data_IF_226853954232
#
_entry.id   IF_226853954232
#
_cell.length_a   1.000
_cell.length_b   1.000
_cell.length_c   1.000
_cell.angle_alpha   90.00
_cell.angle_beta   90.00
_cell.angle_gamma   90.00
#
_symmetry.space_group_name_H-M   'P 1'
#
loop_
_entity.id
_entity.type
_entity.pdbx_description
1 polymer ?
#
# COMPACT_ATOMS: atom_id res chain seq x y z
N UNK A 1 -54.94 5.35 -2.58
CA UNK A 1 -55.26 4.14 -1.63
C UNK A 1 -53.94 3.34 -1.61
N UNK A 2 -52.93 4.08 -0.94
CA UNK A 2 -51.58 3.90 -0.64
C UNK A 2 -51.06 4.29 0.22
N UNK A 3 -50.74 3.77 0.99
CA UNK A 3 -49.67 3.40 2.45
C UNK A 3 -50.49 2.42 3.06
N UNK A 4 -50.05 1.27 2.79
CA UNK A 4 -50.35 0.39 4.46
C UNK A 4 -48.46 0.00 3.89
N UNK A 5 -47.85 0.16 4.78
CA UNK A 5 -46.14 0.12 5.32
C UNK A 5 -46.14 -1.86 5.12
N UNK A 6 -45.29 -1.86 4.29
CA UNK A 6 -44.86 -3.40 3.97
C UNK A 6 -43.55 -3.56 4.44
N UNK A 7 -43.41 -4.74 5.83
CA UNK A 7 -42.62 -5.47 5.89
C UNK A 7 -42.29 -6.66 5.67
N UNK A 8 -40.89 -7.02 5.43
CA UNK A 8 -40.62 -8.03 4.59
C UNK A 8 -41.38 -9.33 4.47
N UNK A 9 -42.01 -9.90 5.65
CA UNK A 9 -43.09 -10.66 5.39
C UNK A 9 -44.57 -10.82 4.70
N UNK A 10 -45.00 -9.36 4.41
CA UNK A 10 -45.66 -9.01 3.64
C UNK A 10 -45.48 -8.77 1.89
N UNK A 11 -44.17 -8.54 1.44
CA UNK A 11 -43.71 -9.04 0.43
C UNK A 11 -43.59 -10.37 0.13
N UNK A 12 -43.26 -11.07 0.74
CA UNK A 12 -43.11 -12.52 0.68
C UNK A 12 -44.47 -12.89 0.53
N UNK A 13 -45.35 -12.56 0.80
CA UNK A 13 -47.00 -13.05 1.09
C UNK A 13 -47.77 -12.25 -0.28
N UNK A 14 -46.83 -11.30 -0.69
CA UNK A 14 -47.33 -11.15 -2.01
C UNK A 14 -47.03 -11.65 -3.36
N UNK A 15 -46.01 -11.82 -3.17
CA UNK A 15 -45.06 -12.15 -4.10
C UNK A 15 -45.28 -13.88 -4.39
N UNK A 16 -45.14 -14.46 -3.19
CA UNK A 16 -45.85 -15.98 -3.04
C UNK A 16 -47.05 -16.46 -3.58
N UNK A 17 -47.90 -15.24 -3.43
CA UNK A 17 -49.34 -15.27 -3.88
C UNK A 17 -49.54 -14.97 -5.35
N UNK A 18 -47.91 -13.94 -6.21
CA UNK A 18 -48.49 -14.11 -7.59
C UNK A 18 -47.48 -15.32 -7.99
N UNK A 19 -47.30 -16.30 -7.73
CA UNK A 19 -46.46 -17.28 -8.08
C UNK A 19 -47.01 -18.41 -8.45
N UNK A 20 -48.69 -17.87 -8.42
CA UNK A 20 -49.85 -19.21 -8.80
C UNK A 20 -50.37 -18.25 -10.29
N UNK A 21 -49.50 -17.44 -10.33
CA UNK A 21 -50.11 -16.73 -11.77
C UNK A 21 -49.32 -17.33 -12.89
N UNK A 22 -49.86 -17.06 -14.36
CA UNK A 22 -49.08 -18.21 -15.28
C UNK A 22 -48.63 -17.07 -15.71
N UNK A 23 -48.93 -15.20 -15.54
CA UNK A 23 -48.01 -14.37 -16.36
C UNK A 23 -47.94 -13.13 -15.32
N UNK A 24 -47.21 -11.98 -14.81
CA UNK A 24 -47.08 -11.22 -14.03
C UNK A 24 -46.87 -9.89 -14.99
N UNK A 25 -47.42 -8.88 -14.73
CA UNK A 25 -47.69 -7.77 -15.93
C UNK A 25 -46.15 -6.63 -15.47
N UNK A 26 -45.30 -6.73 -16.32
CA UNK A 26 -44.09 -6.12 -15.90
C UNK A 26 -43.65 -4.75 -15.30
N UNK A 27 -44.60 -3.84 -15.12
CA UNK A 27 -45.58 -2.45 -14.27
C UNK A 27 -45.31 -2.58 -13.20
N UNK A 28 -45.83 -4.09 -12.84
CA UNK A 28 -46.07 -4.26 -11.15
C UNK A 28 -44.93 -5.28 -11.16
N UNK A 29 -43.92 -5.84 -11.32
CA UNK A 29 -43.16 -6.03 -10.89
C UNK A 29 -42.19 -5.15 -10.16
N UNK A 30 -41.97 -4.36 -11.34
CA UNK A 30 -41.07 -2.83 -11.06
C UNK A 30 -41.35 -2.10 -9.73
N UNK A 31 -42.84 -2.03 -10.15
CA UNK A 31 -43.23 -1.10 -8.95
C UNK A 31 -42.89 -1.81 -7.49
N UNK A 32 -43.33 -3.05 -7.20
CA UNK A 32 -42.67 -3.57 -6.52
C UNK A 32 -41.40 -3.90 -5.57
N UNK A 33 -40.55 -3.92 -6.74
CA UNK A 33 -39.34 -4.03 -6.38
C UNK A 33 -38.65 -2.49 -5.77
N UNK A 34 -39.27 -1.27 -6.57
CA UNK A 34 -38.78 -0.39 -6.51
C UNK A 34 -39.50 0.58 -4.65
N UNK A 35 -40.28 -0.20 -4.46
CA UNK A 35 -41.36 0.53 -3.06
C UNK A 35 -40.73 -0.38 -1.90
N UNK A 36 -40.11 -1.67 -2.07
CA UNK A 36 -39.11 -2.38 -1.46
C UNK A 36 -37.72 -1.58 -1.13
N UNK A 37 -37.41 -1.24 -2.55
CA UNK A 37 -36.18 -1.10 -1.76
C UNK A 37 -35.83 0.35 -1.21
N UNK A 38 -36.95 1.22 -1.56
CA UNK A 38 -36.95 2.77 -1.40
C UNK A 38 -37.83 2.80 0.43
N UNK A 39 -38.35 1.72 0.78
CA UNK A 39 -38.52 1.52 2.02
C UNK A 39 -38.39 2.60 3.63
N UNK A 40 -36.82 2.39 2.92
CA UNK A 40 -35.98 4.02 3.67
C UNK A 40 -35.47 4.75 2.84
N UNK A 41 -34.98 6.00 3.42
CA UNK A 41 -34.82 7.05 2.51
C UNK A 41 -33.91 6.71 1.73
N UNK A 42 -32.41 6.04 2.17
CA UNK A 42 -31.43 6.13 1.82
C UNK A 42 -31.32 4.14 0.99
N UNK A 43 -32.26 3.32 0.68
CA UNK A 43 -32.37 1.80 0.61
C UNK A 43 -32.58 1.04 1.69
N UNK A 44 -33.37 0.06 1.41
CA UNK A 44 -33.01 -1.00 2.28
C UNK A 44 -32.17 -2.15 2.11
N UNK A 45 -31.60 -2.39 2.76
CA UNK A 45 -30.61 -3.79 3.03
C UNK A 45 -30.91 -4.89 3.36
N UNK A 46 -32.63 -4.82 4.36
CA UNK A 46 -32.98 -6.07 3.99
C UNK A 46 -34.08 -6.76 3.23
N UNK A 47 -34.36 -5.44 2.50
CA UNK A 47 -35.65 -5.85 1.21
C UNK A 47 -34.51 -6.44 0.48
N UNK A 48 -32.82 -6.13 0.24
CA UNK A 48 -32.13 -6.64 -0.87
C UNK A 48 -31.62 -7.83 -0.69
N UNK A 49 -31.44 -8.29 0.59
CA UNK A 49 -31.01 -9.94 1.35
C UNK A 49 -32.73 -10.74 0.37
N UNK A 50 -33.60 -9.75 1.31
CA UNK A 50 -34.89 -10.51 0.93
C UNK A 50 -34.85 -11.32 -0.72
N UNK A 51 -34.61 -9.91 -1.72
CA UNK A 51 -34.66 -10.51 -3.19
C UNK A 51 -33.19 -10.84 -3.62
N UNK A 52 -32.60 -11.14 -2.92
CA UNK A 52 -31.23 -12.00 -3.10
C UNK A 52 -31.22 -13.52 -2.53
N UNK A 53 -32.57 -14.21 -1.66
CA UNK A 53 -33.00 -15.70 -1.01
C UNK A 53 -34.18 -15.67 -1.99
N UNK A 54 -34.69 -15.29 -2.51
CA UNK A 54 -35.71 -15.58 -3.95
C UNK A 54 -35.21 -15.75 -4.59
N UNK A 55 -33.80 -14.98 -5.23
CA UNK A 55 -33.28 -15.50 -6.28
C UNK A 55 -32.60 -17.04 -5.80
N UNK A 56 -31.59 -17.07 -5.22
CA UNK A 56 -31.17 -18.01 -4.89
C UNK A 56 -31.82 -19.62 -4.23
N UNK A 57 -33.01 -19.61 -4.12
CA UNK A 57 -33.39 -21.25 -3.85
C UNK A 57 -34.58 -21.34 -4.89
N UNK A 58 -34.34 -20.75 -6.12
CA UNK A 58 -34.82 -21.61 -7.56
C UNK A 58 -36.25 -22.15 -7.40
N UNK A 59 -37.12 -21.48 -6.38
CA UNK A 59 -38.11 -22.46 -6.04
C UNK A 59 -39.65 -21.62 -6.76
N UNK A 60 -38.99 -19.90 -7.40
CA UNK A 60 -40.11 -19.59 -7.78
C UNK A 60 -39.05 -18.48 -8.98
N UNK A 61 -39.15 -19.31 -10.24
CA UNK A 61 -38.06 -18.72 -11.26
C UNK A 61 -38.58 -17.85 -11.77
N UNK A 62 -39.90 -17.68 -11.82
CA UNK A 62 -40.79 -16.51 -12.75
C UNK A 62 -40.65 -15.09 -11.44
N UNK A 63 -40.27 -15.45 -9.76
CA UNK A 63 -40.33 -13.87 -8.92
C UNK A 63 -38.82 -13.70 -9.66
N UNK A 64 -37.77 -14.45 -9.48
CA UNK A 64 -36.45 -14.08 -9.69
C UNK A 64 -36.39 -13.80 -11.13
N UNK A 65 -36.76 -13.83 -12.18
CA UNK A 65 -37.12 -12.85 -13.53
C UNK A 65 -37.41 -11.91 -13.35
N UNK A 66 -38.29 -11.53 -12.84
CA UNK A 66 -39.14 -10.53 -12.29
C UNK A 66 -38.16 -9.65 -11.61
N UNK A 67 -37.35 -10.05 -10.46
CA UNK A 67 -36.58 -9.13 -10.23
C UNK A 67 -35.35 -8.88 -10.62
N UNK A 68 -34.92 -9.64 -11.38
CA UNK A 68 -33.71 -9.95 -12.27
C UNK A 68 -34.24 -8.16 -13.07
N UNK A 69 -35.35 -8.67 -14.25
CA UNK A 69 -35.89 -7.89 -15.09
C UNK A 69 -35.95 -5.83 -14.34
N UNK A 70 -36.43 -5.57 -13.13
CA UNK A 70 -36.60 -4.83 -12.38
C UNK A 70 -35.30 -3.82 -12.10
N UNK A 71 -34.44 -4.83 -11.63
CA UNK A 71 -33.11 -4.33 -11.59
C UNK A 71 -32.02 -3.62 -12.27
N UNK A 72 -32.36 -3.97 -13.85
CA UNK A 72 -31.81 -4.09 -14.96
C UNK A 72 -32.88 -3.07 -15.76
N UNK A 73 -34.29 -2.58 -15.25
CA UNK A 73 -34.53 -1.83 -15.70
C UNK A 73 -34.04 0.27 -15.67
N UNK A 74 -33.02 0.38 -16.45
CA UNK A 74 -33.20 1.94 -16.77
C UNK A 74 -34.04 2.93 -15.66
N UNK A 75 -35.67 2.39 -15.80
CA UNK A 75 -36.63 3.60 -14.90
C UNK A 75 -35.61 3.42 -13.56
N UNK A 76 -35.95 2.10 -12.98
CA UNK A 76 -35.14 1.41 -11.50
C UNK A 76 -34.32 2.09 -11.14
N UNK A 77 -32.81 2.07 -12.26
CA UNK A 77 -31.97 2.73 -11.55
C UNK A 77 -31.66 3.96 -11.90
N UNK A 78 -32.56 5.00 -13.01
CA UNK A 78 -32.54 5.97 -12.45
C UNK A 78 -33.43 6.72 -10.77
N UNK A 79 -34.35 5.84 -10.94
CA UNK A 79 -34.74 5.97 -9.61
C UNK A 79 -33.94 5.91 -8.35
N UNK A 80 -32.69 4.90 -8.60
CA UNK A 80 -31.66 4.71 -7.45
C UNK A 80 -30.81 5.76 -7.61
N UNK A 81 -30.39 6.24 -8.93
CA UNK A 81 -29.60 7.76 -9.01
C UNK A 81 -30.02 8.75 -8.17
N UNK A 82 -31.14 9.01 -8.38
CA UNK A 82 -32.38 10.33 -8.18
C UNK A 82 -32.26 10.45 -6.48
N UNK A 83 -32.43 9.01 -5.72
CA UNK A 83 -33.06 9.10 -4.69
C UNK A 83 -32.03 9.35 -3.57
N UNK A 84 -30.57 8.56 -4.09
CA UNK A 84 -29.56 7.61 -3.97
C UNK A 84 -28.99 9.39 -3.79
N UNK A 85 -29.22 10.02 -4.32
CA UNK A 85 -28.18 11.04 -5.01
C UNK A 85 -26.39 10.45 -5.29
N UNK A 86 -26.65 9.43 -6.41
CA UNK A 86 -25.51 8.94 -6.70
C UNK A 86 -25.33 9.54 -8.20
N UNK A 87 -24.09 10.21 -8.39
CA UNK A 87 -23.74 10.96 -9.88
C UNK A 87 -23.26 9.30 -10.33
N UNK A 88 -23.71 8.74 -11.42
CA UNK A 88 -23.29 7.83 -12.42
C UNK A 88 -21.94 7.71 -13.19
N UNK A 89 -20.96 9.03 -12.98
CA UNK A 89 -19.73 8.91 -13.69
C UNK A 89 -19.37 10.31 -12.69
N UNK A 90 -17.93 10.55 -13.14
CA UNK A 90 -17.26 11.86 -12.85
C UNK A 90 -18.01 13.28 -13.39
N UNK A 91 -17.88 13.23 -14.91
CA UNK A 91 -18.78 14.84 -15.54
C UNK A 91 -20.11 14.88 -14.50
N UNK A 92 -20.70 14.21 -14.72
CA UNK A 92 -22.31 14.31 -13.47
C UNK A 92 -21.93 14.77 -12.36
N UNK A 93 -20.87 13.43 -11.30
CA UNK A 93 -20.34 14.61 -10.23
C UNK A 93 -20.19 15.54 -10.05
N UNK A 94 -19.13 15.99 -11.03
CA UNK A 94 -18.64 17.80 -11.51
C UNK A 94 -19.63 18.29 -11.36
N UNK A 95 -20.34 18.07 -12.05
CA UNK A 95 -21.79 19.14 -12.53
C UNK A 95 -22.86 19.42 -11.50
N UNK A 96 -22.71 18.59 -10.37
CA UNK A 96 -23.29 18.47 -9.44
C UNK A 96 -22.44 18.81 -7.83
N UNK A 97 -20.91 19.57 -8.19
CA UNK A 97 -20.27 19.66 -6.95
C UNK A 97 -20.82 20.70 -5.82
N UNK A 98 -21.20 21.66 -6.02
CA UNK A 98 -22.39 22.15 -5.46
C UNK A 98 -23.25 21.59 -4.46
N UNK A 99 -24.14 20.27 -4.44
CA UNK A 99 -24.52 19.47 -3.52
C UNK A 99 -23.60 18.82 -2.43
N UNK A 100 -22.16 18.41 -2.80
CA UNK A 100 -21.65 16.86 -2.41
C UNK A 100 -21.73 17.63 -1.43
N UNK A 101 -21.39 16.94 -0.43
CA UNK A 101 -21.84 16.85 1.50
C UNK A 101 -20.71 15.78 1.82
N UNK A 102 -19.21 15.87 2.20
CA UNK A 102 -18.57 15.50 3.48
C UNK A 102 -19.12 14.32 4.34
N UNK A 103 -20.30 15.14 4.80
CA UNK A 103 -20.90 14.69 6.60
C UNK A 103 -22.40 13.94 5.83
N UNK A 104 -22.88 13.53 4.57
CA UNK A 104 -24.07 12.49 3.67
C UNK A 104 -24.21 11.66 4.24
N UNK A 105 -24.94 10.94 4.88
CA UNK A 105 -25.37 9.86 5.24
C UNK A 105 -24.87 8.98 3.87
N UNK A 106 -24.28 7.74 4.27
CA UNK A 106 -24.04 7.06 2.63
C UNK A 106 -25.33 6.46 2.28
N UNK A 107 -25.44 6.18 1.12
CA UNK A 107 -27.01 5.67 0.66
C UNK A 107 -26.70 4.31 0.79
N UNK A 108 -27.18 2.56 0.25
CA UNK A 108 -27.62 1.72 0.40
C UNK A 108 -25.89 1.24 -0.74
N UNK A 109 -25.78 1.65 -1.72
CA UNK A 109 -24.40 1.02 -2.51
C UNK A 109 -23.53 0.92 -1.76
N UNK A 110 -23.05 2.94 -1.35
CA UNK A 110 -21.83 3.14 -0.92
C UNK A 110 -21.60 2.33 0.53
N UNK A 111 -22.81 2.20 1.10
CA UNK A 111 -22.92 1.48 2.95
C UNK A 111 -22.37 -0.19 2.23
N UNK A 112 -23.11 -0.56 1.57
CA UNK A 112 -22.42 -2.14 0.90
C UNK A 112 -21.34 -2.27 0.83
N UNK A 113 -20.35 -1.34 -0.30
CA UNK A 113 -19.32 -1.33 -0.61
C UNK A 113 -18.49 -1.26 1.23
N UNK A 114 -19.30 -0.70 2.35
CA UNK A 114 -18.35 -0.97 2.97
C UNK A 114 -18.72 -1.63 4.18
N UNK A 115 -19.80 -2.58 4.13
CA UNK A 115 -20.44 -3.16 5.41
C UNK A 115 -21.18 -4.34 5.24
N UNK A 116 -21.27 -4.72 3.44
CA UNK A 116 -21.83 -5.45 2.97
C UNK A 116 -20.86 -6.35 1.16
N UNK A 117 -19.65 -6.30 1.27
CA UNK A 117 -18.76 -6.28 -0.07
C UNK A 117 -19.27 -7.32 -0.33
N UNK A 118 -19.79 -8.66 0.08
CA UNK A 118 -19.59 -9.96 -0.85
C UNK A 118 -21.17 -10.12 -0.98
N UNK A 119 -22.35 -9.29 -0.83
CA UNK A 119 -23.53 -9.63 -1.02
C UNK A 119 -24.31 -9.16 -2.33
N UNK A 120 -24.65 -7.56 -1.39
CA UNK A 120 -25.52 -6.74 -1.38
C UNK A 120 -24.68 -5.94 -2.64
N UNK A 121 -23.41 -5.71 -2.67
CA UNK A 121 -22.35 -4.92 -3.54
C UNK A 121 -22.59 -5.27 -4.45
N UNK A 122 -22.07 -6.96 -4.71
CA UNK A 122 -21.96 -7.16 -6.19
C UNK A 122 -23.45 -7.74 -6.60
N UNK A 123 -24.29 -7.56 -6.28
CA UNK A 123 -26.05 -8.22 -6.16
C UNK A 123 -26.08 -7.14 -7.23
N UNK A 124 -25.94 -5.69 -6.87
CA UNK A 124 -26.52 -4.51 -7.63
C UNK A 124 -25.60 -4.04 -8.54
N UNK A 125 -23.96 -4.06 -8.84
CA UNK A 125 -23.44 -3.97 -9.61
C UNK A 125 -23.45 -4.91 -10.83
N UNK A 126 -23.88 -6.43 -10.41
CA UNK A 126 -23.81 -7.31 -11.64
C UNK A 126 -25.33 -7.50 -12.03
N UNK A 127 -26.30 -6.77 -12.22
CA UNK A 127 -27.88 -6.22 -12.60
C UNK A 127 -27.72 -5.02 -13.33
N UNK A 128 -26.61 -4.44 -13.05
CA UNK A 128 -26.50 -2.98 -13.39
C UNK A 128 -27.76 -1.99 -12.82
N UNK A 129 -28.30 -2.28 -11.73
CA UNK A 129 -28.99 -1.21 -10.67
C UNK A 129 -27.97 0.03 -10.73
N UNK A 130 -26.54 -0.47 -10.31
CA UNK A 130 -25.67 0.74 -9.84
C UNK A 130 -24.52 0.89 -11.43
N UNK A 131 -23.71 2.23 -11.40
CA UNK A 131 -22.70 2.70 -12.20
C UNK A 131 -21.61 2.13 -11.27
N UNK A 132 -20.47 1.20 -11.84
CA UNK A 132 -19.18 0.66 -11.27
C UNK A 132 -18.44 1.82 -11.23
N UNK A 133 -18.97 3.01 -12.31
CA UNK A 133 -17.98 4.50 -12.33
C UNK A 133 -18.62 5.52 -11.04
N UNK A 134 -19.96 5.16 -10.28
CA UNK A 134 -20.17 6.25 -9.84
C UNK A 134 -19.79 6.69 -8.70
N UNK A 135 -20.19 7.91 -8.04
CA UNK A 135 -19.86 8.52 -6.80
C UNK A 135 -21.10 8.95 -5.83
N UNK A 136 -20.94 8.45 -4.54
CA UNK A 136 -22.05 9.34 -3.65
C UNK A 136 -21.90 10.28 -3.41
N UNK A 137 -22.80 11.06 -2.74
CA UNK A 137 -23.38 12.44 -1.97
C UNK A 137 -21.76 12.82 -1.54
N UNK A 138 -21.34 12.04 -1.27
CA UNK A 138 -19.44 12.67 -0.12
C UNK A 138 -18.66 12.89 -1.27
N UNK A 139 -18.77 12.27 -2.38
CA UNK A 139 -17.92 13.14 -3.56
C UNK A 139 -16.94 11.93 -3.66
N UNK A 140 -17.09 10.70 -3.28
CA UNK A 140 -16.03 10.03 -3.44
C UNK A 140 -16.48 8.22 -4.37
N UNK A 141 -15.78 8.18 -5.37
CA UNK A 141 -15.94 7.32 -6.04
C UNK A 141 -15.91 6.10 -5.44
N UNK A 142 -17.07 5.24 -5.82
CA UNK A 142 -17.12 3.51 -5.51
C UNK A 142 -15.90 2.80 -5.35
N UNK A 143 -14.61 3.01 -6.26
CA UNK A 143 -13.32 2.82 -6.26
C UNK A 143 -12.88 3.54 -4.83
N UNK A 144 -12.86 4.77 -4.68
CA UNK A 144 -12.11 5.22 -3.08
C UNK A 144 -13.10 4.19 -2.43
N UNK A 145 -14.20 4.12 -1.78
CA UNK A 145 -15.03 3.71 -0.52
C UNK A 145 -14.31 2.02 -0.68
N UNK A 146 -13.82 1.29 -1.80
CA UNK A 146 -13.49 -0.19 -1.75
C UNK A 146 -12.24 0.07 -1.41
N UNK A 147 -11.53 1.04 -1.46
CA UNK A 147 -10.09 1.12 -0.91
C UNK A 147 -9.68 1.19 0.23
N UNK A 148 -11.06 2.24 0.59
CA UNK A 148 -10.90 2.14 2.09
C UNK A 148 -11.74 1.92 2.84
N UNK A 149 -12.14 0.12 2.34
CA UNK A 149 -13.00 -0.81 3.20
C UNK A 149 -11.91 -1.85 3.15
N UNK A 150 -11.97 -2.58 4.95
CA UNK A 150 -11.04 -3.74 5.05
C UNK A 150 -11.00 -5.14 4.12
N UNK A 151 -11.64 -5.00 3.23
CA UNK A 151 -12.65 -6.06 1.89
C UNK A 151 -11.81 -5.50 0.91
N UNK A 152 -10.66 -5.15 0.48
CA UNK A 152 -10.16 -4.56 -0.61
C UNK A 152 -10.18 -5.12 -1.68
N UNK A 153 -9.77 -6.34 -1.91
CA UNK A 153 -8.92 -6.69 -3.25
C UNK A 153 -10.35 -7.17 -4.03
N UNK A 154 -11.21 -7.78 -3.28
CA UNK A 154 -12.36 -8.56 -3.96
C UNK A 154 -13.60 -7.81 -4.38
N UNK A 155 -13.58 -6.92 -3.89
CA UNK A 155 -15.17 -6.07 -4.51
C UNK A 155 -13.93 -4.97 -5.41
N UNK A 156 -13.11 -4.21 -5.31
CA UNK A 156 -12.26 -3.71 -6.26
C UNK A 156 -12.35 -4.19 -7.51
N UNK A 157 -11.73 -5.97 -7.59
CA UNK A 157 -11.87 -6.34 -8.43
C UNK A 157 -12.56 -6.62 -9.33
N UNK A 158 -13.85 -6.48 -8.59
CA UNK A 158 -15.28 -6.47 -9.23
C UNK A 158 -15.73 -5.38 -9.69
N UNK A 159 -15.17 -4.68 -9.31
CA UNK A 159 -15.71 -3.34 -9.56
C UNK A 159 -15.23 -2.75 -10.35
N UNK A 160 -13.38 -2.83 -10.69
CA UNK A 160 -13.09 -2.74 -11.44
C UNK A 160 -12.66 -3.44 -13.00
N UNK A 161 -13.53 -5.18 -13.00
CA UNK A 161 -13.88 -5.68 -14.00
C UNK A 161 -15.19 -4.99 -14.75
N UNK A 162 -16.12 -4.44 -14.10
CA UNK A 162 -17.55 -4.25 -14.06
C UNK A 162 -17.11 -2.48 -14.82
N UNK A 163 -16.08 -1.91 -14.24
CA UNK A 163 -16.12 -0.65 -15.12
C UNK A 163 -15.67 -0.47 -16.30
N UNK A 164 -15.49 0.69 -17.35
CA UNK A 164 -14.99 1.21 -18.70
C UNK A 164 -13.81 1.41 -18.15
N UNK A 165 -12.98 1.26 -19.32
CA UNK A 165 -11.41 1.52 -19.55
C UNK A 165 -11.30 2.98 -19.00
N UNK A 166 -12.16 3.61 -19.95
CA UNK A 166 -11.71 5.10 -19.64
C UNK A 166 -12.29 6.02 -18.21
N UNK A 167 -12.87 5.30 -17.24
CA UNK A 167 -12.87 5.95 -16.15
C UNK A 167 -11.74 5.09 -15.23
N UNK A 168 -11.00 4.96 -15.43
CA UNK A 168 -9.74 4.47 -15.07
C UNK A 168 -8.52 5.60 -14.64
N UNK A 169 -8.96 6.45 -15.70
CA UNK A 169 -8.47 8.02 -15.35
C UNK A 169 -9.34 9.08 -15.19
N UNK A 170 -10.49 8.75 -14.49
CA UNK A 170 -10.93 10.24 -13.94
C UNK A 170 -11.09 9.97 -12.21
N UNK A 171 -10.72 11.20 -11.42
CA UNK A 171 -10.35 11.29 -10.32
C UNK A 171 -10.63 10.37 -9.38
N UNK A 172 -10.46 9.63 -8.28
CA UNK A 172 -11.25 9.08 -7.52
C UNK A 172 -11.71 9.68 -6.21
N UNK A 173 -11.69 10.86 -6.05
CA UNK A 173 -12.41 12.12 -5.61
C UNK A 173 -12.82 13.00 -5.74
N UNK A 174 -13.96 13.81 -5.53
CA UNK A 174 -13.97 15.13 -6.49
C UNK A 174 -13.48 15.83 -5.20
N UNK A 175 -13.86 15.65 -4.05
CA UNK A 175 -13.60 16.65 -3.30
C UNK A 175 -11.73 17.22 -2.52
N UNK A 176 -11.25 16.88 -3.13
CA UNK A 176 -9.74 17.13 -3.14
C UNK A 176 -9.84 18.54 -4.05
N UNK A 177 -9.00 19.37 -4.10
CA UNK A 177 -8.99 20.09 -4.94
C UNK A 177 -8.27 19.90 -6.38
N UNK A 178 -8.28 20.65 -6.94
CA UNK A 178 -8.37 20.03 -8.22
C UNK A 178 -6.47 19.93 -8.85
N UNK A 179 -5.89 20.90 -8.65
CA UNK A 179 -4.31 20.38 -8.58
C UNK A 179 -3.94 18.82 -7.75
N UNK A 180 -4.48 18.57 -7.15
CA UNK A 180 -4.44 17.72 -6.07
C UNK A 180 -4.40 16.49 -6.41
N UNK A 181 -5.56 16.44 -7.38
CA UNK A 181 -6.63 15.19 -7.62
C UNK A 181 -6.06 14.10 -8.35
N UNK A 182 -6.00 12.88 -7.81
CA UNK A 182 -5.33 11.60 -8.14
C UNK A 182 -6.26 10.95 -9.14
N UNK A 183 -6.22 10.41 -10.50
CA UNK A 183 -7.08 9.25 -10.84
C UNK A 183 -6.80 8.14 -10.23
N UNK A 184 -7.99 6.99 -10.36
CA UNK A 184 -7.92 6.08 -10.01
C UNK A 184 -6.89 5.39 -10.58
N UNK A 185 -6.41 4.92 -11.73
CA UNK A 185 -5.13 5.07 -11.79
C UNK A 185 -3.84 5.10 -10.86
N UNK A 186 -3.52 7.02 -10.50
CA UNK A 186 -2.60 7.01 -10.47
C UNK A 186 -2.76 6.56 -8.38
N UNK A 187 -3.97 6.71 -8.01
CA UNK A 187 -4.32 6.40 -6.84
C UNK A 187 -3.74 4.74 -6.24
N UNK A 188 -3.91 4.19 -7.69
CA UNK A 188 -3.69 2.87 -7.19
C UNK A 188 -2.09 2.29 -6.92
N UNK A 189 -1.45 3.06 -7.48
CA UNK A 189 0.10 2.91 -7.07
C UNK A 189 1.00 2.43 -5.86
N UNK A 190 -0.39 2.94 -5.08
CA UNK A 190 0.16 2.85 -3.29
C UNK A 190 -0.19 1.86 -3.00
N UNK A 191 -0.43 0.50 -3.97
CA UNK A 191 -0.96 -1.00 -3.74
C UNK A 191 -0.94 -2.04 -4.87
N UNK A 192 0.48 -2.69 -4.84
CA UNK A 192 0.82 -3.37 -6.35
C UNK A 192 -0.25 -3.95 -6.84
N UNK A 193 -0.80 -5.09 -6.26
CA UNK A 193 -2.34 -5.84 -6.91
C UNK A 193 -3.01 -4.76 -7.65
N UNK A 194 -3.81 -3.90 -6.98
CA UNK A 194 -4.62 -2.87 -7.58
C UNK A 194 -3.95 -2.18 -8.52
N UNK A 195 -2.62 -1.94 -8.56
CA UNK A 195 -1.91 -0.95 -9.81
C UNK A 195 -1.71 -1.97 -10.77
N UNK A 196 -1.30 -3.63 -10.95
CA UNK A 196 -1.70 -4.52 -11.77
C UNK A 196 -2.72 -4.46 -12.51
N UNK A 197 -3.62 -4.70 -11.56
CA UNK A 197 -5.23 -4.74 -12.38
C UNK A 197 -5.56 -3.65 -13.16
N UNK A 198 -5.41 -1.96 -12.53
CA UNK A 198 -5.63 -1.31 -13.58
C UNK A 198 -4.86 -1.38 -14.47
N UNK A 199 -3.68 -1.55 -14.83
CA UNK A 199 -2.91 -1.44 -15.61
C UNK A 199 -2.82 -2.47 -16.64
N UNK A 200 -2.99 -3.50 -16.47
CA UNK A 200 -3.75 -4.70 -17.15
C UNK A 200 -4.73 -3.90 -18.05
N UNK A 201 -5.77 -3.40 -17.53
CA UNK A 201 -6.88 -2.93 -18.55
C UNK A 201 -6.44 -1.80 -18.89
N UNK A 202 -5.48 -0.85 -18.84
CA UNK A 202 -5.02 0.18 -19.43
C UNK A 202 -4.68 -0.34 -20.76
N UNK A 203 -3.24 -1.67 -20.32
CA UNK A 203 -2.53 -2.11 -21.50
C UNK A 203 -3.42 -2.55 -22.57
N UNK A 204 -4.60 -3.03 -22.37
CA UNK A 204 -5.32 -3.61 -23.34
C UNK A 204 -6.24 -2.91 -24.34
N UNK A 205 -5.91 -1.64 -24.32
CA UNK A 205 -6.69 -0.16 -25.08
C UNK A 205 -5.83 -0.27 -26.27
N UNK A 206 -6.61 -0.23 -27.60
CA UNK A 206 -5.69 0.16 -28.70
C UNK A 206 -5.34 1.77 -29.03
N UNK A 207 -5.94 2.41 -28.19
CA UNK A 207 -5.49 3.86 -28.15
C UNK A 207 -4.77 3.98 -26.72
N UNK A 208 -4.25 4.17 -26.30
CA UNK A 208 -3.77 4.09 -24.63
C UNK A 208 -3.45 5.60 -24.84
N UNK A 209 -4.85 6.38 -23.53
CA UNK A 209 -4.66 7.74 -23.52
C UNK A 209 -3.13 8.48 -23.13
N UNK A 210 -2.40 9.59 -23.09
CA UNK A 210 -1.45 9.59 -22.48
C UNK A 210 -1.70 9.16 -20.67
N UNK A 211 -0.78 8.65 -20.58
CA UNK A 211 -0.52 8.28 -19.04
C UNK A 211 -0.21 9.17 -18.27
N UNK A 212 -1.00 9.93 -16.99
CA UNK A 212 -0.75 10.83 -16.41
C UNK A 212 0.07 10.19 -15.12
N UNK A 213 1.03 9.38 -15.39
CA UNK A 213 2.28 9.00 -14.51
C UNK A 213 3.78 10.08 -14.36
N UNK A 214 3.17 11.19 -13.35
CA UNK A 214 4.62 11.62 -13.60
C UNK A 214 5.55 11.21 -11.94
N UNK A 215 6.17 11.93 -12.16
CA UNK A 215 7.45 11.73 -11.45
C UNK A 215 7.49 10.81 -10.13
N UNK A 216 6.80 11.20 -9.16
CA UNK A 216 5.74 10.98 -8.16
C UNK A 216 5.52 9.53 -8.46
N UNK A 217 4.55 9.09 -8.85
CA UNK A 217 3.78 7.75 -9.53
C UNK A 217 4.51 7.10 -10.01
N UNK A 218 6.02 7.47 -11.02
CA UNK A 218 7.09 6.48 -11.28
C UNK A 218 8.10 5.73 -9.80
N UNK A 219 8.40 6.41 -9.05
CA UNK A 219 8.44 6.34 -7.81
C UNK A 219 8.27 5.48 -7.23
N UNK A 220 6.82 5.91 -6.78
CA UNK A 220 5.92 4.95 -6.38
C UNK A 220 5.78 3.15 -7.04
N UNK A 221 5.77 3.29 -8.46
CA UNK A 221 6.04 2.37 -8.28
C UNK A 221 6.96 1.01 -8.80
N UNK A 222 8.16 2.50 -8.68
CA UNK A 222 9.44 1.43 -8.58
C UNK A 222 9.63 0.46 -6.99
N UNK A 223 9.06 0.79 -6.36
CA UNK A 223 8.69 0.53 -4.89
C UNK A 223 8.40 -1.20 -4.88
N UNK A 224 7.92 -1.75 -6.29
CA UNK A 224 6.96 -3.04 -6.42
C UNK A 224 7.13 -3.85 -7.54
N UNK A 225 7.88 -2.67 -8.66
CA UNK A 225 8.23 -3.09 -9.97
C UNK A 225 8.76 -4.64 -10.21
N UNK A 226 8.66 -5.48 -10.90
CA UNK A 226 9.72 -6.38 -11.46
C UNK A 226 10.11 -6.07 -13.05
N UNK A 227 10.50 -7.13 -13.39
CA UNK A 227 10.68 -7.07 -15.07
C UNK A 227 9.86 -6.37 -15.92
N UNK A 228 9.02 -7.74 -16.17
CA UNK A 228 7.40 -7.58 -16.75
C UNK A 228 6.92 -6.84 -16.57
N UNK A 229 6.54 -6.36 -15.34
CA UNK A 229 5.57 -4.88 -15.21
C UNK A 229 6.74 -3.83 -16.05
N UNK A 230 7.93 -3.46 -15.49
CA UNK A 230 8.79 -2.81 -16.44
C UNK A 230 8.49 -2.79 -17.91
N UNK A 231 8.79 -4.01 -18.66
CA UNK A 231 8.62 -3.86 -19.96
C UNK A 231 7.42 -3.92 -20.38
N UNK A 232 6.38 -4.12 -19.70
CA UNK A 232 4.91 -3.57 -20.05
C UNK A 232 4.48 -2.36 -19.68
N UNK A 233 5.64 -1.68 -18.86
CA UNK A 233 5.28 -0.33 -19.06
C UNK A 233 5.91 0.94 -20.60
N UNK A 234 6.95 0.22 -20.62
CA UNK A 234 8.01 0.49 -21.49
C UNK A 234 7.17 0.25 -23.03
N UNK A 235 6.48 -0.61 -23.39
CA UNK A 235 5.78 -0.99 -24.39
C UNK A 235 4.68 -0.01 -24.53
N UNK A 236 4.00 0.80 -23.68
CA UNK A 236 2.99 1.70 -23.56
C UNK A 236 3.63 3.20 -23.31
N UNK A 237 5.32 3.41 -23.60
CA UNK A 237 6.20 4.50 -23.90
C UNK A 237 6.10 5.28 -21.71
N UNK A 238 5.96 4.38 -21.45
CA UNK A 238 5.81 4.85 -19.66
C UNK A 238 7.60 4.26 -19.50
N UNK A 239 8.66 4.70 -19.41
CA UNK A 239 10.04 4.65 -19.09
C UNK A 239 10.28 4.69 -17.52
N UNK A 240 10.05 3.81 -16.53
CA UNK A 240 10.42 4.30 -15.04
C UNK A 240 12.04 4.94 -14.56
N UNK A 241 12.81 4.62 -15.87
CA UNK A 241 14.39 4.61 -15.57
C UNK A 241 14.62 5.71 -16.29
N UNK A 242 13.90 6.66 -17.37
CA UNK A 242 14.15 7.46 -17.82
C UNK A 242 14.72 8.39 -16.96
N UNK A 243 15.71 9.51 -17.13
CA UNK A 243 15.79 10.50 -16.20
C UNK A 243 14.93 11.56 -16.02
N UNK A 244 14.80 12.56 -15.21
CA UNK A 244 14.00 13.33 -15.17
C UNK A 244 14.84 15.07 -15.02
N UNK A 245 14.49 16.19 -15.46
CA UNK A 245 15.28 17.20 -14.69
C UNK A 245 15.35 17.41 -13.57
N UNK A 246 14.78 17.40 -12.60
CA UNK A 246 14.65 17.56 -11.21
C UNK A 246 15.57 15.96 -10.49
N UNK A 247 15.41 15.08 -10.78
CA UNK A 247 15.95 13.52 -10.95
C UNK A 247 16.78 12.66 -11.59
N UNK A 248 17.86 13.11 -12.21
CA UNK A 248 18.66 12.30 -13.07
C UNK A 248 18.50 10.95 -12.28
N UNK A 249 18.10 10.43 -11.76
CA UNK A 249 18.45 9.02 -11.33
C UNK A 249 17.05 8.35 -10.76
N UNK A 250 16.03 8.69 -11.34
CA UNK A 250 14.89 8.43 -10.55
C UNK A 250 14.62 6.87 -10.07
N UNK A 251 13.64 6.52 -9.45
CA UNK A 251 13.90 5.15 -8.69
C UNK A 251 14.64 4.05 -8.04
N UNK A 252 15.72 4.60 -8.65
CA UNK A 252 16.91 4.02 -7.78
C UNK A 252 16.79 3.64 -5.96
N UNK A 253 16.15 4.97 -5.02
CA UNK A 253 15.82 4.94 -3.91
C UNK A 253 14.98 3.65 -3.46
N UNK A 254 13.81 4.23 -4.62
CA UNK A 254 12.51 3.25 -4.11
C UNK A 254 13.09 1.71 -4.62
N UNK A 255 13.71 1.24 -5.35
CA UNK A 255 13.97 -0.07 -5.44
C UNK A 255 14.95 -0.38 -4.28
N UNK A 256 15.24 -0.04 -3.56
CA UNK A 256 15.90 -0.54 -2.35
C UNK A 256 14.85 -0.94 -1.23
N UNK A 257 13.95 -0.29 -0.96
CA UNK A 257 12.41 -1.13 -0.65
C UNK A 257 12.24 -2.50 -0.91
N UNK A 258 12.41 -2.99 -2.19
CA UNK A 258 12.11 -4.23 -2.42
C UNK A 258 13.14 -5.55 -1.96
N UNK A 259 12.29 -6.64 -1.85
CA UNK A 259 13.28 -7.62 -1.06
C UNK A 259 13.87 -8.64 -1.86
N UNK A 260 13.90 -8.06 -3.43
CA UNK A 260 14.44 -8.77 -4.54
C UNK A 260 14.50 -7.96 -5.73
N UNK A 261 14.94 -6.98 -5.43
CA UNK A 261 15.89 -5.80 -6.71
C UNK A 261 16.71 -5.73 -7.79
N UNK A 262 17.51 -7.18 -7.22
CA UNK A 262 18.41 -7.52 -7.97
C UNK A 262 18.68 -7.47 -9.58
N UNK A 263 17.54 -8.08 -10.15
CA UNK A 263 16.48 -8.25 -11.52
C UNK A 263 16.47 -6.37 -12.15
N UNK A 264 16.10 -5.55 -10.98
CA UNK A 264 15.63 -4.29 -11.67
C UNK A 264 16.83 -3.56 -11.58
N UNK A 265 17.76 -3.82 -10.52
CA UNK A 265 19.06 -2.86 -11.12
C UNK A 265 19.60 -3.57 -12.24
N UNK A 266 19.67 -4.52 -12.46
CA UNK A 266 20.33 -4.73 -13.89
C UNK A 266 19.57 -4.26 -14.92
N UNK A 267 17.65 -4.38 -14.63
CA UNK A 267 17.42 -3.74 -15.66
C UNK A 267 17.71 -2.18 -15.90
N UNK A 268 17.49 -1.29 -14.77
CA UNK A 268 17.94 -0.27 -15.11
C UNK A 268 19.30 0.62 -15.33
N UNK A 269 20.31 -0.74 -15.07
CA UNK A 269 21.82 -0.54 -15.53
C UNK A 269 21.66 -0.65 -17.17
N UNK A 270 21.05 -1.46 -17.57
CA UNK A 270 21.26 -2.04 -18.99
C UNK A 270 20.18 -1.21 -19.72
N UNK A 271 19.38 0.42 -19.15
CA UNK A 271 18.95 1.18 -19.75
C UNK A 271 19.45 2.38 -19.54
N UNK A 272 20.79 2.63 -19.02
CA UNK A 272 21.76 3.77 -18.87
C UNK A 272 21.52 4.61 -18.46
N UNK A 273 20.58 3.80 -17.10
CA UNK A 273 19.93 4.43 -15.59
C UNK A 273 21.27 4.56 -14.42
N UNK A 274 22.37 5.24 -14.04
CA UNK A 274 23.41 5.04 -13.58
C UNK A 274 22.59 5.40 -11.64
N UNK A 275 22.98 4.16 -11.21
CA UNK A 275 22.87 4.49 -9.30
C UNK A 275 23.61 5.94 -8.86
N UNK A 276 22.33 6.73 -7.98
CA UNK A 276 23.06 7.64 -7.35
C UNK A 276 24.32 7.96 -7.03
N UNK A 277 24.90 8.71 -6.47
CA UNK A 277 26.57 8.84 -5.83
C UNK A 277 25.72 8.70 -4.47
N UNK A 278 26.63 7.71 -3.34
CA UNK A 278 26.15 7.54 -2.30
C UNK A 278 25.43 6.21 -1.88
N UNK A 279 24.96 5.61 -2.51
CA UNK A 279 23.87 4.72 -2.89
C UNK A 279 23.96 3.74 -2.03
N UNK A 280 25.18 3.18 -1.59
CA UNK A 280 25.60 2.14 -0.70
C UNK A 280 25.62 2.60 0.03
N UNK A 281 25.84 4.06 1.09
CA UNK A 281 25.68 4.95 2.45
C UNK A 281 23.97 5.25 2.35
N UNK A 282 23.67 5.50 1.34
CA UNK A 282 21.64 5.51 1.49
C UNK A 282 21.20 3.69 2.03
N UNK A 283 21.54 2.90 1.01
CA UNK A 283 21.10 1.55 1.28
C UNK A 283 21.65 1.08 2.83
N UNK A 284 22.49 1.84 3.55
CA UNK A 284 23.44 1.76 5.00
C UNK A 284 22.28 2.33 5.90
N UNK A 285 22.22 3.64 5.60
CA UNK A 285 21.22 4.43 6.24
C UNK A 285 19.37 4.11 6.47
N UNK A 286 19.17 3.11 5.91
CA UNK A 286 17.68 2.50 5.72
C UNK A 286 17.44 1.29 5.53
N UNK A 287 18.76 0.67 5.96
CA UNK A 287 18.84 -1.04 6.64
C UNK A 287 18.53 -1.56 5.27
N UNK A 288 18.68 -1.40 4.28
CA UNK A 288 18.53 -1.76 2.80
C UNK A 288 19.30 -3.05 2.52
N UNK A 289 19.41 -4.39 3.57
CA UNK A 289 20.29 -5.27 3.05
C UNK A 289 20.42 -6.40 2.26
N UNK A 290 19.26 -6.43 1.63
CA UNK A 290 18.99 -6.87 0.16
C UNK A 290 19.50 -6.50 -0.40
N UNK A 291 19.84 -5.57 -1.00
CA UNK A 291 20.36 -4.24 -2.13
C UNK A 291 22.01 -4.57 -1.98
N UNK A 292 22.37 -4.91 -0.56
CA UNK A 292 24.03 -4.48 -0.53
C UNK A 292 24.96 -5.61 -1.67
N UNK A 293 24.73 -6.36 -1.78
CA UNK A 293 25.70 -7.56 -2.43
C UNK A 293 25.19 -7.16 -4.15
N UNK A 294 24.64 -6.81 -4.40
CA UNK A 294 24.48 -6.19 -5.69
C UNK A 294 24.87 -4.97 -6.17
N UNK A 295 24.77 -3.73 -4.86
CA UNK A 295 25.30 -2.97 -5.10
C UNK A 295 27.40 -2.51 -4.88
N UNK A 296 27.65 -3.33 -4.17
CA UNK A 296 29.14 -3.68 -3.86
C UNK A 296 29.73 -4.44 -4.97
N UNK A 297 29.11 -5.00 -5.91
CA UNK A 297 29.34 -5.83 -7.22
C UNK A 297 29.59 -4.60 -8.11
N UNK A 298 29.32 -3.75 -8.20
CA UNK A 298 28.67 -2.70 -9.59
C UNK A 298 28.80 -1.18 -8.80
N UNK A 299 29.84 -1.20 -7.68
CA UNK A 299 30.60 0.15 -7.65
C UNK A 299 32.10 -0.10 -7.24
N UNK A 300 33.09 0.63 -7.58
CA UNK A 300 34.64 0.66 -7.18
C UNK A 300 34.51 2.03 -6.91
N UNK A 301 33.11 2.93 -5.68
CA UNK A 301 33.49 4.21 -5.16
C UNK A 301 34.23 3.68 -3.42
N UNK A 302 35.22 4.02 -3.34
CA UNK A 302 35.99 3.42 -2.25
C UNK A 302 35.66 4.76 -0.89
N UNK A 303 35.14 5.98 -1.29
CA UNK A 303 34.61 6.53 -0.05
C UNK A 303 32.89 6.39 0.11
N UNK A 304 32.63 6.24 -0.92
CA UNK A 304 31.21 5.45 -0.41
C UNK A 304 30.86 4.09 0.31
N UNK A 305 32.51 3.45 -0.05
CA UNK A 305 32.41 2.31 0.93
C UNK A 305 32.81 2.43 2.51
N UNK A 306 33.62 3.30 2.43
CA UNK A 306 33.96 3.83 3.88
C UNK A 306 33.33 4.59 4.50
N UNK A 307 32.38 5.31 4.03
CA UNK A 307 31.10 5.95 4.41
C UNK A 307 30.05 4.93 5.17
N UNK A 308 29.38 4.22 3.97
CA UNK A 308 28.27 3.00 4.37
C UNK A 308 28.79 2.09 5.08
N UNK A 309 30.05 1.31 5.52
CA UNK A 309 30.69 1.02 6.66
C UNK A 309 30.62 1.68 7.95
N UNK A 310 30.67 3.06 8.51
CA UNK A 310 30.82 3.98 9.35
C UNK A 310 29.40 4.04 9.07
N UNK A 311 28.37 4.50 8.74
CA UNK A 311 27.29 4.12 8.66
C UNK A 311 26.26 3.07 9.18
N UNK A 312 27.07 1.69 8.79
CA UNK A 312 26.28 0.37 9.01
C UNK A 312 26.77 0.32 10.65
N UNK A 313 28.11 0.55 10.98
CA UNK A 313 28.80 0.26 12.39
C UNK A 313 28.13 1.56 13.58
N UNK A 314 28.12 2.63 12.84
CA UNK A 314 26.48 3.82 13.84
C UNK A 314 24.99 2.96 14.44
N UNK A 315 24.87 2.56 12.98
CA UNK A 315 23.33 2.09 13.65
C UNK A 315 23.27 0.73 14.63
N UNK A 316 22.08 1.24 15.39
CA UNK A 316 21.85 0.09 16.57
C UNK A 316 20.51 -0.92 16.24
N UNK A 317 19.67 -0.64 15.17
CA UNK A 317 19.08 -1.91 14.28
C UNK A 317 19.81 -2.98 14.02
N UNK A 318 18.59 -4.49 14.09
CA UNK A 318 19.43 -5.89 13.57
C UNK A 318 20.16 -5.55 12.81
N UNK A 319 18.84 -5.16 11.88
CA UNK A 319 19.54 -5.39 9.91
C UNK A 319 21.27 -4.84 9.83
N UNK A 320 21.39 -3.98 10.74
CA UNK A 320 22.76 -2.97 10.62
C UNK A 320 24.06 -3.95 10.83
N UNK A 321 23.69 -4.74 11.65
CA UNK A 321 24.78 -5.80 11.75
C UNK A 321 25.31 -7.18 10.39
N UNK A 322 23.77 -7.26 9.83
CA UNK A 322 23.88 -7.84 8.68
C UNK A 322 24.44 -7.39 7.62
N UNK A 323 24.27 -5.76 7.38
CA UNK A 323 24.84 -4.78 6.45
C UNK A 323 26.08 -4.36 6.47
N UNK A 324 26.60 -4.54 8.15
CA UNK A 324 27.96 -4.20 8.11
C UNK A 324 28.87 -5.24 7.44
N UNK A 325 28.28 -6.45 7.80
CA UNK A 325 28.71 -8.29 8.01
C UNK A 325 28.83 -8.30 6.19
N UNK A 326 27.44 -7.67 5.66
CA UNK A 326 28.05 -8.38 4.40
C UNK A 326 29.01 -6.95 3.22
N UNK A 327 28.90 -5.85 3.74
CA UNK A 327 29.88 -4.70 3.21
C UNK A 327 31.28 -5.20 3.63
N UNK A 328 31.96 -5.91 5.17
CA UNK A 328 33.08 -5.98 5.07
C UNK A 328 33.52 -7.18 4.80
N UNK A 329 32.69 -8.24 4.69
CA UNK A 329 33.26 -9.76 3.74
C UNK A 329 32.59 -9.98 2.61
N UNK A 330 32.81 -8.16 1.57
CA UNK A 330 32.98 -8.92 0.22
C UNK A 330 34.34 -8.60 -0.90
N UNK A 331 34.40 -9.63 -0.94
CA UNK A 331 35.66 -10.21 -1.81
C UNK A 331 36.06 -8.62 -2.81
N UNK A 332 35.63 -7.61 -3.19
CA UNK A 332 36.01 -6.57 -3.94
C UNK A 332 36.34 -5.58 -2.44
N UNK A 333 36.40 -5.84 -1.67
CA UNK A 333 36.53 -4.73 -0.35
C UNK A 333 38.13 -5.00 -0.10
N UNK A 334 38.73 -3.40 -1.08
CA UNK A 334 39.95 -2.97 -0.75
C UNK A 334 41.02 -2.56 0.71
N UNK A 335 39.81 -2.76 1.74
CA UNK A 335 39.77 -2.21 3.41
C UNK A 335 40.53 -3.27 3.87
N UNK A 336 40.82 -4.33 3.90
CA UNK A 336 41.68 -5.54 4.61
C UNK A 336 43.11 -4.80 4.98
N UNK A 337 44.13 -3.96 4.51
CA UNK A 337 45.00 -3.81 4.90
C UNK A 337 44.82 -2.27 5.15
N UNK A 338 43.15 -1.80 5.64
CA UNK A 338 43.44 -0.48 6.06
C UNK A 338 42.96 -0.53 8.25
N UNK A 339 44.14 -0.56 8.99
CA UNK A 339 44.25 -0.47 9.96
C UNK A 339 43.56 0.50 10.88
N UNK A 340 43.70 1.76 9.96
CA UNK A 340 43.19 2.82 10.59
C UNK A 340 41.36 2.48 10.53
N UNK A 341 40.95 2.28 9.54
CA UNK A 341 39.71 1.99 9.08
C UNK A 341 39.05 1.43 10.15
N UNK A 342 39.65 0.07 10.96
CA UNK A 342 39.40 -0.99 11.43
C UNK A 342 39.14 -0.51 12.80
N UNK A 343 40.23 0.63 13.06
CA UNK A 343 39.68 1.13 14.21
C UNK A 343 38.99 2.26 14.49
N UNK A 344 38.37 2.68 13.09
CA UNK A 344 37.53 4.10 13.15
C UNK A 344 36.01 3.05 13.75
N UNK A 345 35.90 2.19 12.41
CA UNK A 345 34.93 0.94 13.07
C UNK A 345 34.35 0.25 14.30
N UNK A 346 35.64 0.32 14.85
CA UNK A 346 35.13 -0.16 16.37
C UNK A 346 35.09 0.53 17.39
N UNK A 347 35.92 2.15 16.91
CA UNK A 347 35.09 3.53 17.68
C UNK A 347 34.14 3.61 17.39
N UNK A 348 33.33 3.87 16.69
CA UNK A 348 31.98 4.16 16.22
C UNK A 348 31.22 3.35 16.80
N UNK A 349 30.92 1.85 16.57
CA UNK A 349 30.31 0.88 17.49
C UNK A 349 30.30 1.29 18.50
N UNK A 350 31.47 1.16 19.38
CA UNK A 350 31.53 1.53 21.02
C UNK A 350 30.81 2.82 21.64
N UNK A 351 31.40 4.03 20.43
CA UNK A 351 31.27 5.53 20.67
C UNK A 351 29.49 5.06 20.46
N UNK A 352 29.09 5.16 19.86
CA UNK A 352 27.21 4.77 19.45
C UNK A 352 26.43 3.81 20.20
N UNK A 353 27.00 3.17 21.08
CA UNK A 353 26.55 2.14 22.05
C UNK A 353 26.72 3.07 23.33
N UNK A 354 27.92 3.81 23.92
CA UNK A 354 27.94 4.40 25.22
C UNK A 354 27.01 5.47 25.16
N UNK A 355 27.56 6.34 24.05
CA UNK A 355 26.35 7.52 23.87
C UNK A 355 24.76 7.13 24.31
N UNK A 356 24.24 5.69 23.56
CA UNK A 356 23.11 5.37 24.07
C UNK A 356 22.68 4.77 25.25
N UNK A 357 23.55 4.29 25.73
CA UNK A 357 23.56 4.40 27.55
C UNK A 357 23.30 5.17 28.62
N UNK A 358 23.89 6.35 27.84
CA UNK A 358 24.59 7.28 28.87
C UNK A 358 23.15 7.97 28.73
N UNK A 359 22.30 8.38 27.26
CA UNK A 359 21.33 9.19 27.10
C UNK A 359 19.89 8.68 27.58
N UNK A 360 20.14 7.08 27.36
CA UNK A 360 18.72 6.11 28.65
C UNK A 360 18.97 6.40 29.84
N UNK A 361 20.05 6.53 30.44
CA UNK A 361 20.63 6.60 32.05
C UNK A 361 20.08 8.11 32.28
N UNK A 362 19.98 9.40 31.48
CA UNK A 362 19.69 10.61 31.96
C UNK A 362 18.10 10.88 31.56
N UNK A 363 17.90 10.02 30.90
CA UNK A 363 15.98 10.06 30.55
C UNK A 363 16.14 9.36 31.89
N UNK A 364 16.22 8.69 32.59
CA UNK A 364 15.72 7.48 33.92
C UNK A 364 15.71 8.64 34.78
N UNK A 365 16.68 8.73 35.02
CA UNK A 365 17.07 9.56 36.30
C UNK A 365 16.47 10.71 36.46
N UNK A 366 15.88 11.68 35.53
CA UNK A 366 15.30 12.79 35.28
C UNK A 366 13.48 12.22 35.79
N UNK A 367 13.34 11.13 35.61
CA UNK A 367 11.69 10.65 34.96
C UNK A 367 11.13 9.79 36.04
N UNK A 368 12.07 9.14 37.15
CA UNK A 368 12.10 8.10 37.79
C UNK A 368 13.07 7.85 38.50
N UNK A 369 13.42 8.92 39.76
CA UNK A 369 15.12 7.98 40.22
C UNK A 369 15.29 7.05 41.13
N UNK A 370 14.28 5.76 41.37
CA UNK A 370 13.75 4.40 41.82
C UNK A 370 14.11 3.46 40.88
N UNK A 371 13.70 3.90 39.69
CA UNK A 371 12.98 2.63 38.61
C UNK A 371 13.57 2.82 37.29
N UNK A 372 14.58 1.90 37.19
CA UNK A 372 15.21 1.61 35.80
C UNK A 372 14.06 0.28 34.93
N UNK A 373 13.32 0.95 34.40
CA UNK A 373 12.22 -0.05 33.52
C UNK A 373 12.89 -1.07 32.98
N UNK A 374 12.24 -2.21 33.52
CA UNK A 374 13.01 -3.94 32.99
C UNK A 374 12.70 -3.58 31.57
N UNK A 375 12.13 -2.97 30.70
CA UNK A 375 11.71 -2.85 29.16
C UNK A 375 13.18 -2.00 28.90
N UNK A 376 13.74 -0.92 29.59
CA UNK A 376 15.03 0.03 29.26
C UNK A 376 16.52 -0.90 29.48
N UNK A 377 16.05 -2.07 30.26
CA UNK A 377 17.44 -2.53 30.23
C UNK A 377 17.81 -3.55 29.51
N UNK A 378 16.60 -4.43 29.12
CA UNK A 378 16.02 -5.33 27.44
C UNK A 378 16.40 -4.87 26.40
N UNK A 379 16.48 -3.57 26.36
CA UNK A 379 16.52 -2.93 25.13
C UNK A 379 18.05 -2.54 25.20
N UNK A 380 18.87 -2.01 25.85
CA UNK A 380 20.00 -1.99 26.22
C UNK A 380 20.27 -3.18 25.84
N UNK A 381 20.59 -4.18 26.23
CA UNK A 381 20.90 -5.78 26.47
C UNK A 381 20.87 -6.07 24.83
N UNK A 382 19.71 -5.88 23.83
CA UNK A 382 19.46 -6.38 22.63
C UNK A 382 20.41 -5.04 21.35
N UNK A 383 20.44 -4.04 22.20
CA UNK A 383 21.70 -3.16 21.23
C UNK A 383 22.92 -3.52 21.59
N UNK A 384 23.47 -3.95 22.73
CA UNK A 384 24.63 -4.40 22.96
C UNK A 384 24.69 -6.24 21.89
N UNK A 385 24.02 -6.31 21.86
CA UNK A 385 24.04 -7.71 21.35
C UNK A 385 24.31 -7.41 19.98
N UNK A 386 23.64 -6.61 19.55
CA UNK A 386 23.91 -6.58 18.11
C UNK A 386 25.49 -5.38 18.10
N UNK A 387 25.97 -4.70 18.94
CA UNK A 387 27.15 -4.00 18.65
C UNK A 387 28.29 -4.81 19.00
N UNK A 388 27.83 -6.48 19.49
CA UNK A 388 29.28 -7.43 19.96
C UNK A 388 28.70 -7.85 18.37
N UNK A 389 28.12 -8.76 18.15
CA UNK A 389 27.90 -8.92 16.56
C UNK A 389 28.54 -8.14 15.72
N UNK A 390 28.63 -6.89 15.69
CA UNK A 390 29.12 -6.08 14.76
C UNK A 390 30.75 -6.11 15.02
N UNK A 391 31.43 -5.93 16.21
CA UNK A 391 32.91 -6.40 16.46
C UNK A 391 33.24 -7.72 16.42
N UNK A 392 32.49 -8.81 16.29
CA UNK A 392 32.76 -10.07 15.55
C UNK A 392 33.05 -10.37 14.80
N UNK A 393 32.59 -9.82 13.38
CA UNK A 393 32.65 -9.12 12.17
C UNK A 393 33.71 -8.95 11.85
N UNK A 394 33.94 -7.41 12.48
CA UNK A 394 35.22 -6.94 12.37
C UNK A 394 36.64 -7.76 12.30
N UNK A 395 36.57 -9.01 13.67
CA UNK A 395 37.33 -10.03 14.03
C UNK A 395 37.82 -10.91 12.88
N UNK A 396 36.53 -11.29 12.73
CA UNK A 396 36.21 -12.13 11.78
C UNK A 396 37.17 -12.27 10.00
N UNK A 397 37.09 -10.87 9.88
CA UNK A 397 37.42 -10.10 8.27
C UNK A 397 39.18 -9.44 8.46
N UNK A 398 38.82 -9.05 9.25
CA UNK A 398 40.60 -8.39 9.84
C UNK A 398 41.47 -8.63 10.81
N UNK A 399 41.08 -9.72 11.65
CA UNK A 399 42.22 -10.24 12.73
C UNK A 399 41.71 -9.12 13.52
N UNK A 400 43.29 -9.11 15.01
CA UNK A 400 42.92 -8.11 16.43
C UNK A 400 43.09 -6.75 15.77
N UNK A 401 42.38 -5.72 16.20
CA UNK A 401 42.69 -4.13 16.15
C UNK A 401 43.30 -3.87 17.26
N UNK A 402 44.36 -2.76 17.62
CA UNK A 402 44.93 -2.36 18.45
C UNK A 402 44.00 -1.38 18.87
N UNK A 403 43.31 -0.81 20.40
CA UNK A 403 42.10 0.15 20.18
C UNK A 403 42.39 0.26 21.66
N UNK A 404 43.46 1.51 22.21
CA UNK A 404 43.05 2.04 23.21
C UNK A 404 41.89 2.62 23.96
N UNK A 405 41.69 2.58 25.51
CA UNK A 405 40.59 3.53 26.25
C UNK A 405 39.36 2.70 25.47
N UNK A 406 38.83 2.03 24.95
CA UNK A 406 37.22 1.67 24.85
C UNK A 406 36.71 0.71 25.53
N UNK A 407 37.57 -0.42 26.05
CA UNK A 407 37.43 -1.03 27.40
C UNK A 407 37.34 -0.25 28.27
N UNK A 408 37.70 0.46 28.47
CA UNK A 408 37.71 1.60 29.68
C UNK A 408 35.95 2.10 29.65
N UNK A 409 36.43 2.89 28.31
CA UNK A 409 34.84 3.64 28.40
C UNK A 409 33.49 2.68 28.33
N UNK A 410 33.50 1.48 27.66
CA UNK A 410 32.48 0.39 27.84
C UNK A 410 32.33 0.21 28.88
N UNK A 411 33.17 -0.16 29.55
CA UNK A 411 32.89 -0.63 31.56
C UNK A 411 32.12 0.89 32.23
N UNK A 412 32.88 1.41 32.18
CA UNK A 412 32.34 2.65 32.67
C UNK A 412 31.01 3.09 32.34
N UNK A 413 30.36 2.54 30.62
CA UNK A 413 28.92 2.82 30.54
C UNK A 413 28.04 1.00 31.02
N UNK A 414 28.91 0.27 31.66
CA UNK A 414 28.00 -0.69 32.21
C UNK A 414 27.72 -1.63 31.36
N UNK A 415 28.48 -1.57 29.94
CA UNK A 415 28.79 -2.62 28.42
C UNK A 415 29.29 -3.73 28.83
N UNK A 416 28.98 -4.51 29.81
CA UNK A 416 29.94 -5.93 29.99
C UNK A 416 29.49 -6.59 28.73
N UNK A 417 29.06 -7.12 28.14
CA UNK A 417 29.25 -7.57 26.51
C UNK A 417 30.02 -7.25 25.79
N UNK A 418 29.91 -5.67 25.83
CA UNK A 418 30.82 -5.36 24.54
C UNK A 418 32.65 -5.11 24.60
N UNK A 419 32.83 -5.01 26.40
CA UNK A 419 33.88 -4.94 26.72
C UNK A 419 34.75 -6.47 26.37
N UNK A 420 34.45 -7.38 27.05
CA UNK A 420 34.47 -8.70 26.64
C UNK A 420 34.62 -9.27 25.26
N UNK A 421 33.83 -8.65 24.34
CA UNK A 421 34.08 -9.15 22.96
C UNK A 421 34.81 -7.90 22.46
N UNK A 422 35.17 -6.75 23.25
CA UNK A 422 36.39 -5.68 23.07
C UNK A 422 37.68 -6.65 23.27
N UNK A 423 37.72 -7.60 23.85
CA UNK A 423 39.09 -8.35 24.79
C UNK A 423 39.26 -9.23 23.36
N UNK A 424 38.27 -9.44 22.55
CA UNK A 424 38.18 -10.60 21.66
C UNK A 424 38.91 -10.32 20.22
N UNK A 425 38.93 -8.95 20.37
CA UNK A 425 39.09 -7.81 19.22
C UNK A 425 40.81 -7.68 19.52
N UNK A 426 41.57 -7.86 20.51
CA UNK A 426 42.80 -7.61 20.66
C UNK A 426 43.73 -8.27 20.13
N UNK A 427 44.87 -7.68 19.28
CA UNK A 427 45.85 -9.20 18.48
C UNK A 427 46.94 -9.19 19.65
#
# INVERSE_FOLDING_TARGET
>A
MANELVHGGDLLQKLSSLNRQRELPSDFKESIVEASLFQKPLGSHDALHTFQDMCKDNLHSLVAEAIDGAFRDPALRKSIETNWGLSYDFDHAKSQQDIIDKSAPYDLASWSIINCPTECFPYLLSRGAISPSAYSRTGESFFCLAVKSDHELESIDLLLSAMGNEHIFQPYMLSEPEDDRKTILQASIYNEPLFRACWKRVKSQPHPPQYSLGPQELGHICRFVDVELAEDLLQCEVDIAKPHQENPSPGWLELLCQSDASQMFDWFLGRGSAPPKWYLTYAAEHDCVHAVQWILGHTDDYDDWLRSSLVAAKRKEEKSADMLATILRSPLSKWKPNDRLRQDIAITIVDSMCDESEALYITLEDIYPENTSPASCEMIARREDIAIRKLHTLRDVGGGVSIVGLKVKSTAAGLYGLTEALGDLEP
#
